data_IF_058153815991
#
_entry.id   IF_058153815991
#
_cell.length_a   1.000
_cell.length_b   1.000
_cell.length_c   1.000
_cell.angle_alpha   90.00
_cell.angle_beta   90.00
_cell.angle_gamma   90.00
#
_symmetry.space_group_name_H-M   'P 1'
#
loop_
_entity.id
_entity.type
_entity.pdbx_description
1 polymer ?
#
# COMPACT_ATOMS: atom_id res chain seq x y z
N UNK A 1 15.77 -15.32 9.06
CA UNK A 1 15.08 -13.73 9.11
C UNK A 1 13.72 -14.32 8.17
N UNK A 2 12.63 -13.69 8.24
CA UNK A 2 11.31 -13.50 8.12
C UNK A 2 10.61 -12.08 7.27
N UNK A 3 9.58 -12.32 6.77
CA UNK A 3 9.37 -11.08 5.67
C UNK A 3 7.89 -10.84 6.18
N UNK A 4 7.32 -9.67 5.99
CA UNK A 4 5.84 -9.83 6.47
C UNK A 4 5.37 -9.52 4.90
N UNK A 5 3.76 -10.48 4.71
CA UNK A 5 3.14 -10.61 3.72
C UNK A 5 3.31 -9.81 2.46
N UNK A 6 2.77 -8.38 2.91
CA UNK A 6 2.40 -7.56 2.07
C UNK A 6 3.17 -6.63 2.02
N UNK A 7 4.35 -6.18 2.75
CA UNK A 7 4.99 -5.00 1.73
C UNK A 7 6.47 -5.49 2.47
N UNK A 8 6.81 -7.03 2.03
CA UNK A 8 7.96 -7.70 2.28
C UNK A 8 8.90 -7.04 3.46
N UNK A 9 8.19 -6.69 4.51
CA UNK A 9 9.15 -5.96 5.56
C UNK A 9 10.18 -6.45 6.56
N UNK A 10 11.28 -6.47 6.73
CA UNK A 10 12.37 -7.21 7.47
C UNK A 10 12.12 -7.52 8.79
N UNK A 11 11.50 -8.60 8.84
CA UNK A 11 11.11 -9.19 10.57
C UNK A 11 11.95 -10.10 10.95
N UNK A 12 12.82 -9.56 11.69
CA UNK A 12 13.95 -10.94 12.13
C UNK A 12 13.04 -11.56 13.54
N UNK A 13 13.91 -13.01 13.87
CA UNK A 13 13.07 -13.63 14.50
C UNK A 13 13.52 -13.84 16.06
N UNK A 14 12.94 -14.30 16.61
CA UNK A 14 13.31 -13.97 17.94
C UNK A 14 15.09 -14.18 18.74
N UNK A 15 15.92 -15.05 17.59
CA UNK A 15 17.30 -15.63 17.82
C UNK A 15 17.77 -14.96 16.49
N UNK A 16 17.68 -14.02 15.34
CA UNK A 16 18.31 -13.41 14.79
C UNK A 16 18.98 -11.60 15.20
N UNK A 17 19.79 -11.72 15.42
CA UNK A 17 20.24 -10.20 15.42
C UNK A 17 19.70 -9.26 14.46
N UNK A 18 19.14 -8.39 15.37
CA UNK A 18 18.81 -6.86 15.15
C UNK A 18 19.56 -5.94 14.71
N UNK A 19 19.66 -5.38 13.41
CA UNK A 19 20.42 -4.06 12.84
C UNK A 19 19.24 -3.34 12.29
N UNK A 20 19.45 -2.04 13.16
CA UNK A 20 18.82 -0.85 13.28
C UNK A 20 18.41 -0.30 11.63
N UNK A 21 19.55 -0.10 10.65
CA UNK A 21 19.72 0.47 9.46
C UNK A 21 18.59 -0.14 8.56
N UNK A 22 19.03 -1.97 8.64
CA UNK A 22 18.52 -2.63 7.99
C UNK A 22 17.67 -2.99 7.94
N UNK A 23 17.19 -3.00 9.49
CA UNK A 23 16.00 -3.48 9.60
C UNK A 23 14.43 -2.43 9.93
N UNK A 24 15.27 -1.27 10.59
CA UNK A 24 14.12 -0.28 11.16
C UNK A 24 14.11 0.98 9.87
N UNK A 25 15.01 1.27 9.95
CA UNK A 25 15.03 2.41 8.92
C UNK A 25 14.31 2.14 7.50
N UNK A 26 15.16 0.73 6.72
CA UNK A 26 14.61 0.09 5.74
C UNK A 26 13.12 0.08 5.66
N UNK A 27 12.81 -0.23 6.95
CA UNK A 27 11.31 -1.00 6.79
C UNK A 27 10.40 0.61 7.21
N UNK A 28 11.02 1.45 7.56
CA UNK A 28 10.50 2.49 7.56
C UNK A 28 9.97 3.75 6.28
N UNK A 29 11.48 3.46 5.28
CA UNK A 29 11.27 4.26 4.18
C UNK A 29 10.36 3.25 3.34
N UNK A 30 10.36 2.17 3.37
CA UNK A 30 9.39 0.99 2.47
C UNK A 30 7.79 1.63 2.75
N UNK A 31 7.42 1.49 4.30
CA UNK A 31 6.58 2.07 4.47
C UNK A 31 5.97 3.85 4.29
N UNK A 32 6.94 4.44 4.34
CA UNK A 32 6.61 6.32 3.88
C UNK A 32 6.60 5.93 2.54
N UNK A 33 7.77 5.04 1.40
CA UNK A 33 6.68 5.36 0.28
C UNK A 33 5.77 4.69 0.08
N UNK A 34 4.89 3.55 0.30
CA UNK A 34 3.31 3.16 0.13
C UNK A 34 2.49 4.06 0.39
N UNK A 35 2.64 5.05 1.51
CA UNK A 35 1.67 5.83 2.06
C UNK A 35 1.79 6.98 1.46
N UNK A 36 3.01 7.65 0.39
CA UNK A 36 3.42 8.82 -0.23
C UNK A 36 2.57 8.37 -1.40
N UNK A 37 2.69 6.93 -1.92
CA UNK A 37 1.98 6.51 -3.20
C UNK A 37 0.47 6.66 -3.27
N UNK A 38 -0.04 6.38 -1.82
CA UNK A 38 -1.68 6.18 -1.61
C UNK A 38 -2.20 7.35 -1.43
N UNK A 39 -1.44 8.54 -1.07
CA UNK A 39 -1.85 9.86 -0.92
C UNK A 39 -1.66 10.66 -2.13
N UNK A 40 -1.02 9.94 -3.09
CA UNK A 40 -0.83 11.29 -4.44
C UNK A 40 -1.43 10.16 -5.38
N UNK A 41 -2.48 9.40 -5.48
CA UNK A 41 -3.39 8.68 -6.24
C UNK A 41 -4.74 8.70 -5.50
N UNK A 42 -5.60 9.37 -6.10
CA UNK A 42 -6.96 9.58 -5.59
C UNK A 42 -7.48 8.37 -5.74
N UNK A 43 -7.17 7.44 -6.78
CA UNK A 43 -7.99 5.80 -6.44
C UNK A 43 -6.70 4.56 -7.04
N UNK A 44 -5.81 4.43 -6.07
CA UNK A 44 -5.03 3.68 -5.84
C UNK A 44 -5.41 2.06 -6.27
N UNK A 45 -6.16 1.77 -6.13
CA UNK A 45 -7.28 0.16 -6.02
C UNK A 45 -7.62 -0.43 -6.83
N UNK A 46 -6.97 -1.45 -7.29
CA UNK A 46 -7.71 -1.80 -8.34
C UNK A 46 -8.56 -3.47 -7.77
N UNK A 47 -9.50 -4.04 -8.93
CA UNK A 47 -10.05 -5.35 -8.61
C UNK A 47 -10.60 -5.58 -9.75
N UNK A 48 -10.86 -7.11 -9.94
CA UNK A 48 -11.43 -7.47 -10.86
C UNK A 48 -13.06 -7.65 -10.54
N UNK A 49 -14.38 -7.51 -11.52
CA UNK A 49 -15.18 -8.31 -11.27
C UNK A 49 -15.57 -8.93 -12.72
N UNK A 50 -15.99 -9.97 -13.34
CA UNK A 50 -16.54 -11.06 -14.09
C UNK A 50 -15.63 -10.65 -15.33
N UNK A 51 -14.14 -10.51 -15.30
CA UNK A 51 -13.09 -9.97 -15.79
C UNK A 51 -12.93 -8.66 -16.52
N UNK A 52 -13.64 -8.03 -15.92
CA UNK A 52 -13.27 -6.44 -16.06
C UNK A 52 -12.57 -5.58 -15.20
N UNK A 53 -11.65 -5.02 -15.36
CA UNK A 53 -10.85 -4.38 -14.19
C UNK A 53 -11.29 -2.83 -13.96
N UNK A 54 -11.59 -2.43 -12.44
CA UNK A 54 -11.24 -1.38 -12.11
C UNK A 54 -10.81 -0.79 -10.86
N UNK A 55 -10.42 0.65 -11.25
CA UNK A 55 -10.12 1.13 -10.09
C UNK A 55 -11.18 1.97 -9.24
N UNK A 56 -10.54 1.66 -8.26
CA UNK A 56 -11.44 2.77 -7.21
C UNK A 56 -10.59 3.81 -6.09
N UNK A 57 -11.23 4.78 -5.59
CA UNK A 57 -10.48 5.30 -4.60
C UNK A 57 -11.82 6.04 -3.49
N UNK A 58 -11.22 6.89 -2.87
CA UNK A 58 -11.93 7.40 -1.98
C UNK A 58 -11.60 9.16 -1.87
N UNK A 59 -12.48 9.97 -1.88
CA UNK A 59 -12.48 11.43 -2.41
C UNK A 59 -13.08 12.63 -1.23
N UNK A 60 -12.95 13.43 -0.54
CA UNK A 60 -13.90 14.33 -0.05
C UNK A 60 -14.41 15.43 -0.91
N UNK A 61 -15.87 15.49 -0.92
CA UNK A 61 -16.52 16.23 -2.05
C UNK A 61 -17.58 16.71 -0.75
N UNK A 62 -17.11 18.89 -1.22
CA UNK A 62 -18.21 19.19 -0.13
C UNK A 62 -18.65 19.02 1.61
N UNK A 63 -17.30 18.52 1.47
CA UNK A 63 -16.96 17.77 3.32
C UNK A 63 -17.76 16.93 3.05
N UNK A 64 -18.38 15.74 2.50
CA UNK A 64 -18.68 14.48 1.85
C UNK A 64 -18.23 13.58 1.99
N UNK A 65 -18.08 12.15 2.37
CA UNK A 65 -17.05 11.23 1.74
C UNK A 65 -17.44 10.22 0.60
N UNK A 66 -16.76 10.84 -0.54
CA UNK A 66 -17.26 10.31 -2.57
C UNK A 66 -16.34 8.80 -2.23
N UNK A 67 -16.77 8.45 -2.60
CA UNK A 67 -16.25 6.37 -3.16
C UNK A 67 -16.12 6.93 -4.52
N UNK A 68 -15.29 7.02 -5.45
CA UNK A 68 -15.15 6.81 -7.13
C UNK A 68 -14.59 5.54 -7.45
N UNK A 69 -15.34 4.88 -8.48
CA UNK A 69 -15.28 4.16 -9.55
C UNK A 69 -15.21 3.98 -10.46
N UNK A 70 -14.16 3.85 -11.47
CA UNK A 70 -13.79 3.60 -13.06
C UNK A 70 -13.44 1.96 -13.82
N UNK A 71 -14.28 1.29 -14.79
CA UNK A 71 -13.76 0.69 -15.32
C UNK A 71 -12.51 1.10 -16.19
N UNK A 72 -11.14 0.06 -16.33
CA UNK A 72 -10.11 0.07 -17.16
C UNK A 72 -9.31 -0.67 -18.00
N UNK A 73 -9.69 -0.13 -19.31
CA UNK A 73 -9.41 -0.53 -20.20
C UNK A 73 -7.93 -1.11 -20.38
N UNK A 74 -7.59 -2.19 -20.55
CA UNK A 74 -5.90 -2.14 -20.95
C UNK A 74 -5.51 -1.72 -21.78
#
# INVERSE_FOLDING_TARGET
>A
MKYTNHLNLKKPESNDYFDQENHANHNMDVIDNVISGHLANSMPHRFINNGTVYKYGFSVVNGGLKFSYEEVSE
#
